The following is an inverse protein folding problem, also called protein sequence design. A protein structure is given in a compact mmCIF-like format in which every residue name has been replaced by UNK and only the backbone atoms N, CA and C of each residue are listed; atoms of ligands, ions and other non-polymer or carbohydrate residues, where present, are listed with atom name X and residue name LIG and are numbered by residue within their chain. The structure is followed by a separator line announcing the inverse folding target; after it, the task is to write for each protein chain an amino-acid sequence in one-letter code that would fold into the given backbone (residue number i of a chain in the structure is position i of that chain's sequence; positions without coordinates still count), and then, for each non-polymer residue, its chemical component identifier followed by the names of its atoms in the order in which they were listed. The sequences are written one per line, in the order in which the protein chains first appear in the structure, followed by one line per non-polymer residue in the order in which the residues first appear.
data_IF_512132192700
#
_entry.id   IF_512132192700
#
_cell.length_a   1.000
_cell.length_b   1.000
_cell.length_c   1.000
_cell.angle_alpha   90.00
_cell.angle_beta   90.00
_cell.angle_gamma   90.00
#
_symmetry.space_group_name_H-M   'P 1'
#
loop_
_entity.id
_entity.type
_entity.pdbx_description
1 polymer ?
#
# COMPACT_ATOMS: atom_id res chain seq x y z
N UNK A 1 43.04 35.12 -54.00
CA UNK A 1 43.91 35.21 -55.65
C UNK A 1 44.24 34.02 -56.11
N UNK A 2 43.74 33.17 -56.47
CA UNK A 2 44.33 31.80 -56.70
C UNK A 2 45.07 31.41 -58.15
N UNK A 3 46.08 31.38 -58.45
CA UNK A 3 47.21 31.61 -59.53
C UNK A 3 47.06 30.14 -59.91
N UNK A 4 46.22 29.44 -59.80
CA UNK A 4 46.58 28.06 -60.09
C UNK A 4 45.54 27.46 -61.06
N UNK A 5 44.80 28.14 -62.10
CA UNK A 5 43.78 27.70 -62.89
C UNK A 5 44.24 27.81 -63.91
N UNK A 6 45.37 27.29 -64.63
CA UNK A 6 46.19 26.83 -65.68
C UNK A 6 45.08 26.42 -66.68
N UNK A 7 44.76 26.83 -67.53
CA UNK A 7 43.58 26.68 -68.68
C UNK A 7 44.61 26.07 -69.75
N UNK A 8 43.62 24.78 -70.21
CA UNK A 8 44.50 23.64 -71.08
C UNK A 8 45.08 23.73 -72.10
N UNK A 9 44.93 25.22 -72.55
CA UNK A 9 44.89 25.68 -74.15
C UNK A 9 45.82 26.84 -74.05
N UNK A 10 46.44 27.46 -72.88
CA UNK A 10 47.54 28.22 -73.07
C UNK A 10 49.24 27.91 -72.64
N UNK A 11 49.96 27.68 -74.13
CA UNK A 11 51.18 27.72 -73.60
C UNK A 11 51.66 27.95 -72.33
N UNK A 12 52.19 27.39 -71.56
CA UNK A 12 53.24 28.32 -70.29
C UNK A 12 54.24 29.02 -71.10
N UNK A 13 54.53 29.71 -70.35
CA UNK A 13 55.66 30.58 -70.60
C UNK A 13 56.94 29.92 -70.62
N UNK A 14 57.16 28.78 -69.92
CA UNK A 14 58.62 28.21 -69.90
C UNK A 14 58.16 26.78 -71.02
N UNK A 15 57.01 26.47 -71.17
CA UNK A 15 57.08 25.86 -72.41
C UNK A 15 56.93 26.16 -73.70
N UNK A 16 56.65 27.71 -73.93
CA UNK A 16 57.20 27.90 -75.08
C UNK A 16 58.71 28.62 -75.55
N UNK A 17 59.76 28.33 -74.23
CA UNK A 17 61.26 28.52 -73.76
C UNK A 17 61.59 27.36 -74.52
N UNK A 18 61.22 26.44 -73.63
CA UNK A 18 61.74 24.85 -73.79
C UNK A 18 61.70 24.77 -75.09
N UNK A 19 60.31 24.75 -75.70
CA UNK A 19 60.18 24.71 -77.54
C UNK A 19 61.06 25.35 -78.28
N UNK A 20 61.18 26.68 -77.74
CA UNK A 20 62.27 27.49 -78.99
C UNK A 20 63.87 26.82 -78.46
N UNK A 21 64.01 26.36 -77.53
CA UNK A 21 65.41 25.92 -77.24
C UNK A 21 65.60 24.39 -77.42
N UNK A 22 64.34 23.46 -77.34
CA UNK A 22 64.11 22.33 -79.18
C UNK A 22 64.76 22.53 -79.98
N UNK A 23 63.62 23.78 -81.01
CA UNK A 23 64.34 24.65 -81.87
C UNK A 23 65.45 24.84 -82.39
N UNK A 24 66.47 25.58 -81.70
CA UNK A 24 67.48 26.11 -81.54
C UNK A 24 68.02 25.00 -81.81
N UNK A 25 67.92 23.23 -81.21
CA UNK A 25 68.70 22.77 -80.89
C UNK A 25 69.81 22.23 -79.58
N UNK A 26 69.51 23.14 -79.18
CA UNK A 26 70.11 23.26 -77.33
C UNK A 26 70.21 22.29 -76.94
N UNK A 27 68.58 21.68 -77.00
CA UNK A 27 68.16 20.53 -76.34
C UNK A 27 67.23 19.69 -76.87
N UNK A 28 67.78 17.94 -76.87
CA UNK A 28 66.80 17.40 -77.78
C UNK A 28 65.42 17.16 -76.70
N UNK A 29 64.22 16.67 -77.75
CA UNK A 29 63.29 16.30 -76.61
C UNK A 29 63.27 15.24 -76.46
N UNK A 30 64.10 13.94 -76.75
CA UNK A 30 64.64 12.99 -76.04
C UNK A 30 65.26 13.36 -74.23
N UNK A 31 65.95 14.71 -74.63
CA UNK A 31 66.75 14.89 -73.43
C UNK A 31 65.55 15.20 -72.21
N UNK A 32 64.63 16.10 -72.26
CA UNK A 32 63.36 16.75 -72.14
C UNK A 32 62.87 15.49 -71.44
N UNK A 33 61.93 14.54 -72.49
CA UNK A 33 61.14 13.51 -72.04
C UNK A 33 61.70 12.45 -71.09
N UNK A 34 63.56 12.52 -70.96
CA UNK A 34 64.56 11.52 -70.25
C UNK A 34 63.99 12.40 -68.56
N UNK A 35 64.36 13.50 -68.57
CA UNK A 35 64.40 14.64 -67.21
C UNK A 35 63.14 14.28 -66.61
N UNK A 36 62.05 14.41 -67.04
CA UNK A 36 60.65 13.49 -67.20
C UNK A 36 60.58 12.53 -66.54
N UNK A 37 60.99 11.65 -67.15
CA UNK A 37 60.86 9.85 -66.47
C UNK A 37 61.79 9.58 -65.62
N UNK A 38 63.00 9.79 -65.91
CA UNK A 38 63.72 9.57 -64.61
C UNK A 38 62.76 10.04 -62.85
N UNK A 39 62.51 8.62 -62.26
CA UNK A 39 61.53 9.29 -60.82
C UNK A 39 63.05 9.52 -59.82
N UNK A 40 63.96 10.60 -60.37
CA UNK A 40 64.78 11.12 -59.63
C UNK A 40 63.57 12.61 -58.71
N UNK A 41 64.18 12.08 -57.67
CA UNK A 41 63.07 12.84 -56.54
C UNK A 41 62.95 14.87 -57.09
N UNK A 42 62.18 15.11 -57.77
CA UNK A 42 62.34 16.71 -58.14
C UNK A 42 61.91 17.23 -57.15
N UNK A 43 61.84 17.03 -55.46
CA UNK A 43 61.46 17.32 -54.66
C UNK A 43 62.68 17.57 -53.77
N UNK A 44 63.17 17.81 -52.41
CA UNK A 44 64.09 17.28 -51.61
C UNK A 44 63.49 16.29 -50.88
N UNK A 45 64.38 15.00 -50.24
CA UNK A 45 63.87 14.00 -49.86
C UNK A 45 63.38 14.58 -48.37
N UNK A 46 63.31 15.51 -47.61
CA UNK A 46 62.49 15.87 -46.68
C UNK A 46 61.38 16.27 -47.08
N UNK A 47 60.89 16.64 -48.44
CA UNK A 47 59.57 16.37 -48.99
C UNK A 47 58.86 15.63 -48.95
N UNK A 48 59.44 14.42 -49.69
CA UNK A 48 59.03 13.03 -49.23
C UNK A 48 59.04 12.30 -48.06
N UNK A 49 59.91 12.56 -46.83
CA UNK A 49 59.46 12.29 -45.96
C UNK A 49 58.16 12.85 -45.26
N UNK A 50 58.01 14.18 -45.41
CA UNK A 50 56.91 15.02 -44.86
C UNK A 50 55.69 14.53 -45.65
N UNK A 51 55.78 14.15 -46.77
CA UNK A 51 54.41 13.44 -47.23
C UNK A 51 54.17 12.06 -46.57
N UNK A 52 55.30 11.14 -46.33
CA UNK A 52 54.84 10.06 -46.06
C UNK A 52 54.58 10.07 -44.14
N UNK A 53 55.05 11.17 -43.87
CA UNK A 53 54.36 11.34 -42.34
C UNK A 53 53.04 11.77 -42.53
N UNK A 54 52.54 12.86 -43.12
CA UNK A 54 51.42 13.23 -43.13
C UNK A 54 50.03 12.33 -44.10
N UNK A 55 50.68 11.33 -44.94
CA UNK A 55 49.87 9.88 -45.09
C UNK A 55 50.28 9.37 -43.77
N UNK A 56 50.52 9.02 -43.13
CA UNK A 56 50.39 8.26 -41.84
C UNK A 56 49.72 9.03 -40.64
N UNK A 57 49.90 10.10 -40.58
CA UNK A 57 48.99 10.78 -39.45
C UNK A 57 47.78 10.54 -39.89
N UNK A 58 47.00 10.73 -41.48
CA UNK A 58 46.04 10.75 -41.86
C UNK A 58 45.08 9.21 -41.71
N UNK A 59 46.20 8.65 -41.47
CA UNK A 59 45.75 6.81 -41.10
C UNK A 59 45.57 6.91 -39.86
N UNK A 60 46.69 7.30 -38.76
CA UNK A 60 46.18 7.48 -37.31
C UNK A 60 44.47 8.17 -37.37
N UNK A 61 44.59 9.06 -37.80
CA UNK A 61 43.62 9.91 -37.52
C UNK A 61 42.03 9.39 -37.70
N UNK A 62 42.24 8.48 -38.90
CA UNK A 62 40.59 7.87 -39.67
C UNK A 62 40.55 6.26 -38.72
N UNK A 63 41.76 6.04 -38.18
CA UNK A 63 41.65 4.63 -36.99
C UNK A 63 41.17 4.95 -36.21
N UNK A 64 41.72 6.30 -35.45
CA UNK A 64 41.19 6.68 -34.19
C UNK A 64 39.74 7.54 -33.99
N UNK A 65 39.33 7.75 -35.30
CA UNK A 65 37.67 8.16 -36.03
C UNK A 65 36.86 7.44 -35.58
N UNK A 66 37.24 5.95 -36.35
CA UNK A 66 36.89 4.74 -36.47
C UNK A 66 36.64 3.99 -35.26
N UNK A 67 37.56 4.52 -34.21
CA UNK A 67 37.50 3.77 -32.84
C UNK A 67 36.61 4.04 -32.17
N UNK A 68 37.00 6.12 -32.32
CA UNK A 68 35.48 6.31 -31.35
C UNK A 68 34.15 6.30 -31.34
N UNK A 69 34.00 6.27 -33.28
CA UNK A 69 32.75 5.87 -33.50
C UNK A 69 31.72 4.32 -32.74
N UNK A 70 32.67 3.46 -32.96
CA UNK A 70 32.65 2.16 -32.46
C UNK A 70 32.30 2.32 -30.49
N UNK A 71 33.18 2.77 -30.58
CA UNK A 71 33.13 3.31 -28.78
C UNK A 71 31.68 3.54 -28.62
N UNK A 72 31.23 4.75 -29.15
CA UNK A 72 30.06 5.30 -29.29
C UNK A 72 29.07 4.65 -29.60
N UNK A 73 29.18 3.38 -31.01
CA UNK A 73 28.03 2.26 -30.75
C UNK A 73 27.88 1.39 -29.69
N UNK A 74 29.05 1.14 -29.29
CA UNK A 74 28.87 0.53 -28.04
C UNK A 74 27.98 0.82 -26.32
N UNK A 75 28.47 2.23 -26.34
CA UNK A 75 27.68 2.87 -25.13
C UNK A 75 26.68 3.03 -25.36
N UNK A 76 26.02 3.15 -27.19
CA UNK A 76 24.33 3.59 -27.30
C UNK A 76 23.34 2.14 -27.68
N UNK A 77 24.53 1.20 -27.47
CA UNK A 77 23.82 -0.43 -28.14
C UNK A 77 22.44 -0.63 -26.70
N UNK A 78 22.58 -0.16 -25.67
CA UNK A 78 21.03 0.27 -24.80
C UNK A 78 20.09 0.32 -25.27
N UNK A 79 20.02 1.14 -26.07
CA UNK A 79 18.96 2.17 -26.72
C UNK A 79 18.82 2.28 -28.48
N UNK A 80 19.88 1.57 -28.67
CA UNK A 80 20.18 1.05 -30.77
C UNK A 80 19.24 -0.05 -30.90
N UNK A 81 19.46 -1.25 -30.22
CA UNK A 81 19.77 -2.23 -30.24
C UNK A 81 18.45 -2.99 -29.56
N UNK A 82 17.19 -3.45 -30.54
CA UNK A 82 16.11 -3.73 -30.61
C UNK A 82 15.84 -4.92 -29.61
N UNK A 83 17.11 -5.84 -29.49
CA UNK A 83 17.00 -6.66 -28.35
C UNK A 83 17.09 -6.45 -27.00
N UNK A 84 17.70 -4.89 -26.72
CA UNK A 84 18.08 -4.12 -25.37
C UNK A 84 16.48 -3.52 -25.15
N UNK A 85 16.09 -2.78 -26.55
CA UNK A 85 14.98 -1.89 -26.38
C UNK A 85 14.00 -2.89 -25.90
N UNK A 86 13.67 -4.09 -26.55
CA UNK A 86 12.37 -5.11 -26.62
C UNK A 86 12.68 -5.25 -24.97
N UNK A 87 13.70 -5.93 -24.47
CA UNK A 87 13.64 -6.05 -22.75
C UNK A 87 13.25 -5.29 -21.98
N UNK A 88 13.61 -4.02 -22.04
CA UNK A 88 13.16 -3.48 -21.49
C UNK A 88 11.70 -2.27 -21.75
N UNK A 89 11.38 -2.68 -23.05
CA UNK A 89 9.76 -2.34 -23.35
C UNK A 89 9.11 -2.67 -22.47
N UNK A 90 9.24 -5.07 -22.46
CA UNK A 90 8.12 -5.34 -21.97
C UNK A 90 8.39 -5.26 -20.17
N UNK A 91 9.61 -4.65 -20.13
CA UNK A 91 9.79 -4.67 -18.43
C UNK A 91 8.72 -3.64 -17.87
N UNK A 92 8.71 -2.54 -19.07
CA UNK A 92 7.78 -1.25 -18.52
C UNK A 92 6.37 -1.81 -18.74
N UNK A 93 6.04 -2.40 -19.95
CA UNK A 93 4.86 -2.80 -20.17
C UNK A 93 3.78 -3.84 -18.81
N UNK A 94 4.83 -4.62 -18.24
CA UNK A 94 4.64 -5.58 -17.37
C UNK A 94 4.18 -4.66 -15.85
N UNK A 95 4.91 -3.39 -16.15
CA UNK A 95 4.87 -2.60 -14.76
C UNK A 95 3.48 -1.90 -15.19
N UNK A 96 3.39 -1.16 -16.65
CA UNK A 96 2.52 -0.62 -16.20
C UNK A 96 0.67 -1.38 -16.08
N UNK A 97 1.14 -2.92 -16.62
CA UNK A 97 -0.35 -3.70 -16.40
C UNK A 97 -0.22 -4.02 -14.89
N UNK A 98 0.43 -4.11 -14.40
CA UNK A 98 0.56 -4.19 -12.84
C UNK A 98 -0.02 -3.36 -12.23
N UNK A 99 0.62 -1.99 -12.55
CA UNK A 99 -0.05 -0.39 -12.07
C UNK A 99 -1.18 -0.36 -11.79
N UNK A 100 -2.38 -0.17 -13.56
CA UNK A 100 -3.23 -0.74 -13.99
C UNK A 100 -4.23 -1.12 -13.14
N UNK A 101 -3.75 -2.77 -12.73
CA UNK A 101 -4.20 -3.70 -11.88
C UNK A 101 -4.50 -3.25 -10.65
N UNK A 102 -3.57 -2.75 -9.67
CA UNK A 102 -3.52 -2.19 -8.84
C UNK A 102 -4.61 -0.56 -8.57
N UNK A 103 -4.67 -0.20 -9.45
CA UNK A 103 -5.91 0.85 -9.33
C UNK A 103 -7.69 0.64 -9.50
N UNK A 104 -7.11 -0.51 -10.40
CA UNK A 104 -8.55 -1.15 -10.98
C UNK A 104 -8.62 -1.69 -9.26
N UNK A 105 -7.89 -2.58 -8.77
CA UNK A 105 -8.12 -3.40 -7.43
C UNK A 105 -8.60 -2.06 -6.15
N UNK A 106 -7.99 -0.44 -5.85
CA UNK A 106 -7.97 0.63 -5.25
C UNK A 106 -9.60 0.84 -5.61
N UNK A 107 -9.51 1.10 -6.79
CA UNK A 107 -11.05 1.62 -7.09
C UNK A 107 -12.47 0.78 -6.49
N UNK A 108 -12.13 -0.80 -7.01
CA UNK A 108 -12.89 -1.96 -6.48
C UNK A 108 -13.41 -1.59 -4.71
N UNK A 109 -12.18 -1.56 -4.24
CA UNK A 109 -12.47 -1.35 -2.69
C UNK A 109 -12.41 -0.47 -2.45
N UNK A 110 -12.54 1.21 -2.79
CA UNK A 110 -13.28 2.34 -1.88
C UNK A 110 -14.68 1.92 -2.65
N UNK A 111 -14.91 1.05 -3.90
CA UNK A 111 -16.24 1.44 -4.56
C UNK A 111 -16.97 0.29 -2.94
N UNK A 112 -16.29 -0.99 -3.07
CA UNK A 112 -17.10 -1.55 -1.69
C UNK A 112 -17.37 -0.65 -0.52
N UNK A 113 -16.34 0.21 0.36
CA UNK A 113 -15.66 0.84 1.41
C UNK A 113 -17.15 2.17 1.34
N UNK A 114 -16.92 2.38 0.05
CA UNK A 114 -18.62 3.79 -0.19
C UNK A 114 -19.18 3.02 -0.10
N UNK A 115 -19.65 1.43 -0.88
CA UNK A 115 -20.92 0.77 -0.82
C UNK A 115 -21.53 1.50 0.92
N UNK A 116 -22.73 1.92 0.74
CA UNK A 116 -23.12 2.32 1.96
C UNK A 116 -23.51 0.27 2.96
N UNK A 117 -22.68 0.24 3.83
CA UNK A 117 -22.97 -1.02 5.16
C UNK A 117 -24.51 -1.05 4.93
N UNK A 118 -24.41 -2.36 4.21
CA UNK A 118 -26.69 -2.57 4.01
C UNK A 118 -27.35 -2.01 5.37
N UNK A 119 -27.91 -0.55 4.95
CA UNK A 119 -29.22 0.16 5.75
C UNK A 119 -28.67 0.72 7.07
N UNK A 120 -27.53 1.02 7.81
CA UNK A 120 -27.87 1.42 8.88
C UNK A 120 -28.28 2.47 9.06
N UNK A 121 -27.80 3.49 7.84
CA UNK A 121 -28.13 5.15 7.68
C UNK A 121 -29.40 5.11 6.95
N UNK A 122 -30.64 4.96 7.55
CA UNK A 122 -31.61 6.12 6.99
C UNK A 122 -31.41 7.28 6.91
N UNK A 123 -30.72 8.16 5.54
CA UNK A 123 -30.51 9.29 6.00
C UNK A 123 -31.91 10.14 6.33
N UNK A 124 -32.12 10.11 7.89
CA UNK A 124 -32.92 11.01 8.32
C UNK A 124 -32.77 12.30 7.93
N UNK A 125 -34.21 13.25 7.31
CA UNK A 125 -33.67 14.46 6.93
C UNK A 125 -32.98 15.19 7.90
N UNK A 126 -32.41 15.93 7.98
CA UNK A 126 -31.86 17.01 9.25
C UNK A 126 -32.78 17.19 10.21
N UNK A 127 -34.25 17.67 9.33
CA UNK A 127 -35.25 18.84 10.39
C UNK A 127 -36.02 17.52 10.96
N UNK A 128 -35.67 16.21 10.74
CA UNK A 128 -36.21 14.64 11.96
C UNK A 128 -35.22 14.31 12.59
N UNK A 129 -33.90 14.80 13.02
CA UNK A 129 -33.15 14.12 13.30
C UNK A 129 -33.82 14.81 15.38
N UNK A 130 -34.36 16.43 15.26
CA UNK A 130 -34.56 16.82 16.23
C UNK A 130 -35.67 15.80 17.12
N UNK A 131 -36.58 15.41 16.45
CA UNK A 131 -37.96 14.72 16.64
C UNK A 131 -37.46 13.08 17.08
N UNK A 132 -36.63 12.96 16.15
CA UNK A 132 -36.20 11.11 16.10
C UNK A 132 -35.47 11.36 17.50
N UNK A 133 -34.41 11.91 17.99
CA UNK A 133 -33.23 11.91 19.19
C UNK A 133 -34.65 12.17 20.25
N UNK A 134 -35.39 13.16 20.03
CA UNK A 134 -36.74 13.50 21.03
C UNK A 134 -37.67 11.88 21.67
N UNK A 135 -37.78 11.20 20.52
CA UNK A 135 -38.51 10.12 20.60
C UNK A 135 -37.89 9.03 21.37
N UNK A 136 -37.17 8.82 20.55
CA UNK A 136 -35.82 7.83 20.98
C UNK A 136 -35.24 8.20 22.98
N UNK A 137 -35.26 9.24 23.35
CA UNK A 137 -35.15 9.63 24.56
C UNK A 137 -36.34 9.22 25.34
N UNK A 138 -37.46 9.97 25.06
CA UNK A 138 -38.89 9.28 25.88
C UNK A 138 -38.87 8.20 25.43
N UNK A 139 -38.42 6.92 24.76
CA UNK A 139 -38.40 5.61 25.13
C UNK A 139 -37.74 5.07 25.57
N UNK A 140 -36.48 5.44 25.76
CA UNK A 140 -35.59 5.09 27.03
C UNK A 140 -36.13 5.51 28.54
N UNK A 141 -36.54 6.66 28.48
CA UNK A 141 -37.16 6.89 29.64
C UNK A 141 -38.59 6.41 30.32
N UNK A 142 -39.27 5.93 29.28
CA UNK A 142 -40.52 5.00 29.44
C UNK A 142 -40.05 3.60 30.10
N UNK A 143 -38.67 3.19 29.31
CA UNK A 143 -38.47 1.68 29.46
C UNK A 143 -37.97 1.55 30.56
N UNK A 144 -37.04 2.53 31.41
CA UNK A 144 -36.56 2.88 32.67
C UNK A 144 -37.89 3.12 33.91
N UNK A 145 -38.70 3.57 33.41
CA UNK A 145 -39.68 3.87 34.54
C UNK A 145 -40.57 2.48 34.49
N UNK A 146 -41.30 2.11 33.22
CA UNK A 146 -41.68 0.51 33.26
C UNK A 146 -40.88 -0.29 33.53
N UNK A 147 -39.61 -0.93 33.98
CA UNK A 147 -39.06 -1.38 34.63
C UNK A 147 -38.68 -1.21 36.31
N UNK A 148 -39.06 -0.18 36.68
CA UNK A 148 -39.16 0.57 37.94
C UNK A 148 -40.24 -0.07 38.56
N UNK A 149 -41.35 0.48 37.99
CA UNK A 149 -42.35 -0.14 38.43
C UNK A 149 -43.18 -1.51 38.45
N UNK A 150 -42.15 -2.60 37.35
CA UNK A 150 -42.26 -3.97 37.48
C UNK A 150 -41.34 -3.98 38.23
N UNK A 151 -40.26 -3.81 39.12
CA UNK A 151 -39.42 -4.40 39.97
C UNK A 151 -39.67 -4.17 41.43
N UNK A 152 -41.00 -3.22 41.49
CA UNK A 152 -41.59 -2.33 42.76
C UNK A 152 -43.09 -3.29 42.70
N UNK A 153 -43.73 -3.96 41.42
CA UNK A 153 -44.69 -5.08 41.53
C UNK A 153 -44.51 -6.20 42.22
N UNK A 154 -42.89 -6.80 41.63
CA UNK A 154 -42.33 -7.53 42.10
C UNK A 154 -41.82 -7.67 43.83
N UNK A 155 -41.86 -6.91 43.97
CA UNK A 155 -41.19 -6.65 45.56
C UNK A 155 -42.51 -6.18 46.30
N UNK A 156 -43.55 -6.12 45.96
CA UNK A 156 -44.63 -6.17 46.96
C UNK A 156 -44.96 -7.36 46.74
N UNK A 157 -45.40 -8.45 45.72
CA UNK A 157 -45.36 -9.52 45.79
C UNK A 157 -44.80 -10.37 46.68
N UNK A 158 -43.57 -10.42 46.26
CA UNK A 158 -42.65 -11.08 47.65
C UNK A 158 -43.02 -10.76 49.00
N UNK A 159 -43.27 -8.97 49.56
CA UNK A 159 -43.69 -9.13 50.91
C UNK A 159 -44.89 -9.42 51.50
N UNK A 160 -45.52 -9.50 49.97
CA UNK A 160 -47.28 -10.25 50.57
C UNK A 160 -46.89 -11.70 50.91
N UNK A 161 -46.06 -12.53 49.89
CA UNK A 161 -45.79 -13.72 50.25
C UNK A 161 -44.76 -14.10 52.07
N UNK A 162 -44.25 -13.09 51.91
CA UNK A 162 -43.77 -13.28 53.31
C UNK A 162 -44.03 -13.22 54.44
N UNK A 163 -45.23 -12.47 54.05
CA UNK A 163 -46.20 -11.91 55.25
C UNK A 163 -47.04 -13.00 55.20
N UNK A 164 -47.66 -13.96 54.45
CA UNK A 164 -48.71 -15.04 54.57
C UNK A 164 -47.64 -15.92 55.14
N UNK A 165 -46.45 -16.24 54.96
CA UNK A 165 -45.79 -17.08 55.18
C UNK A 165 -45.54 -16.81 57.03
N UNK A 166 -45.34 -15.09 57.26
CA UNK A 166 -45.43 -15.09 58.94
C UNK A 166 -46.84 -15.64 59.55
N UNK A 167 -48.32 -15.35 58.89
CA UNK A 167 -49.14 -15.43 59.55
C UNK A 167 -49.38 -16.98 59.67
N UNK A 168 -48.62 -18.15 58.52
CA UNK A 168 -48.90 -19.41 58.72
C UNK A 168 -47.88 -19.62 60.25
N UNK A 169 -46.77 -19.62 60.48
CA UNK A 169 -45.95 -19.40 61.44
C UNK A 169 -46.62 -19.07 62.78
N UNK A 170 -46.96 -18.19 62.66
CA UNK A 170 -47.76 -17.53 63.66
C UNK A 170 -49.14 -18.12 64.27
N UNK A 171 -50.16 -18.50 63.37
CA UNK A 171 -51.14 -19.48 63.85
C UNK A 171 -50.42 -21.07 64.17
N UNK A 172 -49.67 -21.47 63.56
CA UNK A 172 -48.75 -22.39 64.16
C UNK A 172 -48.06 -22.99 65.65
N UNK A 173 -47.79 -21.32 65.59
CA UNK A 173 -46.98 -21.09 67.38
C UNK A 173 -48.26 -21.12 68.64
N UNK A 174 -48.95 -20.17 67.81
CA UNK A 174 -50.40 -20.24 69.16
C UNK A 174 -50.96 -21.90 68.82
N UNK A 175 -51.14 -22.41 68.06
CA UNK A 175 -51.59 -24.01 68.25
C UNK A 175 -50.63 -24.48 69.39
N UNK A 176 -49.01 -24.70 68.80
CA UNK A 176 -48.85 -25.17 69.46
C UNK A 176 -48.34 -24.69 71.25
N UNK A 177 -48.90 -23.05 71.07
CA UNK A 177 -48.70 -22.47 72.81
C UNK A 177 -50.40 -23.20 73.30
N UNK A 178 -51.30 -23.53 72.47
CA UNK A 178 -52.78 -24.52 72.84
C UNK A 178 -52.31 -25.39 73.78
N UNK A 179 -51.72 -26.04 72.86
CA UNK A 179 -51.23 -27.41 73.29
C UNK A 179 -50.63 -27.68 74.17
N UNK A 180 -49.81 -26.68 74.28
CA UNK A 180 -48.71 -26.49 75.99
C UNK A 180 -49.39 -26.15 76.94
N UNK A 181 -50.28 -25.30 76.64
CA UNK A 181 -51.40 -24.63 77.66
C UNK A 181 -52.65 -26.03 78.36
N UNK A 182 -53.08 -26.71 77.51
CA UNK A 182 -53.58 -27.96 77.44
C UNK A 182 -52.41 -29.15 78.26
N UNK A 183 -51.64 -29.41 77.96
CA UNK A 183 -50.51 -30.04 78.47
C UNK A 183 -50.26 -29.68 80.11
N UNK A 184 -50.21 -28.82 80.17
CA UNK A 184 -49.97 -27.92 81.39
C UNK A 184 -51.11 -27.90 82.62
N UNK A 185 -52.47 -27.78 82.15
CA UNK A 185 -53.32 -27.73 82.63
C UNK A 185 -53.58 -29.12 83.35
N UNK A 186 -53.16 -30.28 82.23
CA UNK A 186 -53.22 -31.82 82.60
C UNK A 186 -52.48 -31.96 83.77
N UNK A 187 -50.64 -31.54 83.94
CA UNK A 187 -50.26 -31.58 84.51
C UNK A 187 -50.59 -31.55 86.08
N UNK A 188 -51.00 -29.96 85.87
CA UNK A 188 -51.54 -29.39 87.43
C UNK A 188 -52.76 -30.29 87.76
N UNK A 189 -53.78 -31.06 87.11
CA UNK A 189 -54.75 -31.75 86.90
C UNK A 189 -54.12 -32.89 88.28
N UNK A 190 -53.03 -33.69 87.77
CA UNK A 190 -52.14 -34.72 88.53
C UNK A 190 -51.83 -34.59 89.48
N UNK A 191 -51.02 -33.19 89.69
CA UNK A 191 -50.32 -33.11 90.92
C UNK A 191 -51.76 -32.64 92.15
N UNK A 192 -52.74 -32.02 91.44
CA UNK A 192 -53.89 -32.24 92.65
C UNK A 192 -54.41 -33.14 93.05
N UNK A 193 -54.70 -34.22 91.79
CA UNK A 193 -54.97 -35.45 92.10
C UNK A 193 -54.45 -36.25 93.08
N UNK A 194 -52.90 -36.22 92.90
CA UNK A 194 -51.79 -36.99 93.95
C UNK A 194 -51.49 -36.13 94.81
N UNK A 195 -52.41 -35.17 95.29
CA UNK A 195 -52.63 -35.13 96.97
C UNK A 195 -53.52 -35.11 97.75
N UNK A 196 -54.31 -36.03 97.07
CA UNK A 196 -55.49 -36.50 97.78
C UNK A 196 -55.55 -37.98 97.95
N UNK A 197 -54.34 -38.38 98.11
CA UNK A 197 -54.14 -40.00 99.10
C UNK A 197 -53.34 -39.74 100.30
N UNK A 198 -53.82 -39.55 101.32
CA UNK A 198 -53.10 -39.88 102.82
C UNK A 198 -54.85 -39.57 103.41
N UNK A 199 -54.62 -40.87 104.67
CA UNK A 199 -56.14 -41.00 104.71
C UNK A 199 -56.93 -40.89 106.38
N UNK A 200 -58.19 -41.14 105.66
CA UNK A 200 -59.06 -40.42 107.12
C UNK A 200 -58.64 -42.15 108.13
N UNK A 201 -58.36 -41.96 109.25
CA UNK A 201 -58.43 -42.41 110.31
C UNK A 201 -59.07 -41.43 111.56
N UNK A 202 -59.53 -41.61 112.51
CA UNK A 202 -60.54 -42.73 112.57
C UNK A 202 -61.79 -41.93 113.97
N UNK A 203 -62.86 -42.35 113.90
CA UNK A 203 -63.69 -42.41 114.83
C UNK A 203 -65.32 -43.23 114.84
N UNK A 204 -65.14 -43.94 116.26
CA UNK A 204 -66.30 -44.82 116.53
C UNK A 204 -67.21 -44.54 117.47
N UNK A 205 -67.79 -45.41 117.19
CA UNK A 205 -69.70 -45.81 118.22
C UNK A 205 -70.13 -46.94 117.44
N UNK A 206 -70.11 -47.57 118.73
CA UNK A 206 -70.55 -48.91 119.16
C UNK A 206 -70.51 -50.24 118.62
#
# INVERSE_FOLDING_TARGET
MNHWDCSPFTVTPAASLLSRCVASGVVSQEEIDSAFSEPGSAFSPHLHEAKEQIRMHKQLDELQLQLDLLKVDMHSSDVAHAFHLTRRSEGLQRLGAHLLAVLKEQKSLTQRLMAPLARTDLPVPAHLHRSVVVSFRMMMDFMERLEEKLRSVRNQEDCSNSLALLDVSTAQLLALAAETDVLSNRMLQWRTAGSCEEPPSPQSAD
#
